data_IF_855743013097
#
_entry.id   IF_855743013097
#
_cell.length_a   1.000
_cell.length_b   1.000
_cell.length_c   1.000
_cell.angle_alpha   90.00
_cell.angle_beta   90.00
_cell.angle_gamma   90.00
#
_symmetry.space_group_name_H-M   'P 1'
#
loop_
_entity.id
_entity.type
_entity.pdbx_description
1 polymer ?
#
# COMPACT_ATOMS: atom_id res chain seq x y z
N UNK A 1 16.16 -0.32 21.67
CA UNK A 1 15.02 -0.66 20.62
C UNK A 1 14.52 0.62 20.24
N UNK A 2 14.07 1.68 20.48
CA UNK A 2 13.37 2.92 19.99
C UNK A 2 14.22 3.62 19.19
N UNK A 3 14.95 3.90 19.58
CA UNK A 3 16.93 5.15 18.58
C UNK A 3 16.59 3.57 18.09
N UNK A 4 17.26 2.48 17.88
CA UNK A 4 17.75 1.58 17.09
C UNK A 4 16.94 1.47 16.08
N UNK A 5 15.49 1.56 16.35
CA UNK A 5 14.63 1.52 15.33
C UNK A 5 14.70 2.35 14.16
N UNK A 6 14.53 3.93 14.74
CA UNK A 6 14.80 5.19 13.96
C UNK A 6 16.20 5.01 13.47
N UNK A 7 17.11 4.76 13.77
CA UNK A 7 18.39 4.95 13.65
C UNK A 7 18.76 5.33 11.79
N UNK A 8 19.60 5.94 11.58
CA UNK A 8 19.24 6.19 9.81
C UNK A 8 17.74 6.31 9.06
N UNK A 9 16.70 6.41 9.58
CA UNK A 9 15.52 6.66 8.95
C UNK A 9 15.46 8.38 8.97
N UNK A 10 14.90 8.44 7.76
CA UNK A 10 14.11 10.04 7.68
C UNK A 10 13.11 10.09 8.14
N UNK A 11 12.16 9.22 8.01
CA UNK A 11 10.66 9.40 8.78
C UNK A 11 10.36 8.02 9.21
N UNK A 12 8.96 7.75 9.70
CA UNK A 12 8.72 6.72 10.44
C UNK A 12 6.80 6.70 9.93
N UNK A 13 6.21 6.03 9.33
CA UNK A 13 4.82 5.88 10.19
C UNK A 13 4.77 5.78 11.30
N UNK A 14 3.62 6.11 12.02
CA UNK A 14 2.87 6.36 13.06
C UNK A 14 1.68 6.03 13.20
N UNK A 15 1.30 4.85 13.49
CA UNK A 15 -0.70 4.45 13.69
C UNK A 15 -1.13 4.29 14.95
N UNK A 16 -2.55 4.45 14.85
CA UNK A 16 -3.48 4.52 15.86
C UNK A 16 -4.02 2.79 16.22
N UNK A 17 -4.42 2.33 16.79
CA UNK A 17 -4.65 0.97 17.18
C UNK A 17 -5.88 0.35 16.16
N UNK A 18 -6.72 1.46 16.39
CA UNK A 18 -8.17 1.87 15.57
C UNK A 18 -8.48 2.43 14.65
N UNK A 19 -7.57 2.66 13.37
CA UNK A 19 -7.73 3.36 12.21
C UNK A 19 -8.36 2.89 11.40
N UNK A 20 -9.10 3.12 10.61
CA UNK A 20 -9.28 2.26 9.64
C UNK A 20 -9.07 3.61 8.09
N UNK A 21 -8.90 2.76 6.73
CA UNK A 21 -9.03 3.55 5.61
C UNK A 21 -8.22 4.85 5.42
N UNK A 22 -6.44 4.81 5.78
CA UNK A 22 -5.71 5.52 6.45
C UNK A 22 -5.91 6.67 7.08
N UNK A 23 -6.75 6.42 8.06
CA UNK A 23 -7.32 7.74 9.27
C UNK A 23 -6.45 7.16 10.08
N UNK A 24 -5.92 7.93 11.18
CA UNK A 24 -4.65 8.30 12.19
C UNK A 24 -3.38 7.46 12.08
N UNK A 25 -3.23 7.44 10.34
CA UNK A 25 -1.75 7.68 10.05
C UNK A 25 -0.75 8.62 9.99
N UNK A 26 -0.32 8.89 10.75
CA UNK A 26 0.70 9.94 11.09
C UNK A 26 2.35 9.63 10.17
N UNK A 27 2.54 10.27 9.21
CA UNK A 27 4.09 10.42 8.52
C UNK A 27 5.01 11.19 9.66
N UNK A 28 5.93 10.78 10.84
CA UNK A 28 6.83 11.25 11.42
C UNK A 28 8.28 11.34 11.20
N UNK A 29 8.65 12.90 10.60
CA UNK A 29 9.90 12.76 10.07
C UNK A 29 10.78 13.25 11.34
N UNK A 30 11.79 11.92 11.78
CA UNK A 30 12.80 11.80 13.04
C UNK A 30 13.85 13.26 13.21
N UNK A 31 13.71 13.96 11.99
CA UNK A 31 14.52 16.00 11.95
C UNK A 31 13.56 16.50 12.57
N UNK A 32 12.38 16.50 12.75
CA UNK A 32 11.19 17.38 13.55
C UNK A 32 11.14 17.07 14.71
N UNK A 33 12.07 16.50 15.40
CA UNK A 33 12.47 16.10 16.86
C UNK A 33 13.90 16.41 17.24
N UNK A 34 13.65 16.94 18.61
CA UNK A 34 15.05 17.28 19.48
C UNK A 34 16.14 16.10 20.04
N UNK A 35 15.24 15.07 19.83
CA UNK A 35 15.63 13.60 20.03
C UNK A 35 14.47 12.29 20.42
N UNK A 36 15.34 11.41 20.26
CA UNK A 36 14.48 10.22 20.10
C UNK A 36 13.73 9.97 21.20
N UNK A 37 14.02 10.68 22.08
CA UNK A 37 13.28 10.68 23.56
C UNK A 37 11.33 11.66 23.28
N UNK A 38 12.29 13.00 23.08
CA UNK A 38 11.18 13.82 22.84
C UNK A 38 10.26 13.13 21.66
N UNK A 39 10.67 12.74 20.27
CA UNK A 39 9.87 11.79 19.56
C UNK A 39 9.07 10.79 20.00
N UNK A 40 9.55 10.08 21.02
CA UNK A 40 8.56 8.68 21.72
C UNK A 40 7.31 9.01 22.57
N UNK A 41 8.03 10.33 23.27
CA UNK A 41 6.69 10.74 24.29
C UNK A 41 5.80 11.20 23.24
N UNK A 42 5.97 12.40 21.99
CA UNK A 42 4.97 12.52 21.35
C UNK A 42 4.20 11.39 20.81
N UNK A 43 4.51 10.45 20.53
CA UNK A 43 3.83 8.98 19.72
C UNK A 43 3.46 8.59 21.46
N UNK A 44 3.76 8.50 22.41
CA UNK A 44 2.69 8.20 23.60
C UNK A 44 1.88 9.08 24.05
N UNK A 45 2.17 10.26 23.93
CA UNK A 45 0.94 10.98 23.92
C UNK A 45 -0.16 11.19 23.05
N UNK A 46 -0.10 10.86 21.78
CA UNK A 46 -0.95 10.70 20.54
C UNK A 46 -1.42 9.20 20.59
N UNK A 47 -1.03 8.06 21.32
CA UNK A 47 -1.64 7.08 21.43
C UNK A 47 -1.22 6.20 20.08
N UNK A 48 -0.11 6.43 19.46
CA UNK A 48 0.67 5.88 18.38
C UNK A 48 1.28 4.82 18.94
N UNK A 49 0.22 3.17 18.61
CA UNK A 49 1.06 2.00 19.08
C UNK A 49 1.69 0.98 17.77
N UNK A 50 1.65 1.44 16.61
CA UNK A 50 1.97 1.07 15.68
C UNK A 50 2.85 1.63 14.87
N UNK A 51 4.30 1.56 14.54
CA UNK A 51 5.25 1.83 14.24
C UNK A 51 5.88 1.16 12.79
N UNK A 52 5.99 1.55 11.72
CA UNK A 52 6.74 1.02 10.45
C UNK A 52 7.37 1.92 10.01
N UNK A 53 8.79 1.50 9.52
CA UNK A 53 9.28 2.08 8.51
C UNK A 53 8.60 2.49 7.14
N UNK A 54 9.06 3.85 6.78
CA UNK A 54 8.76 4.12 4.97
C UNK A 54 9.64 3.04 4.22
N UNK A 55 8.72 2.51 3.38
CA UNK A 55 8.88 1.85 2.55
C UNK A 55 9.16 2.50 1.04
N UNK A 56 10.56 2.36 0.26
CA UNK A 56 10.72 2.83 -0.62
C UNK A 56 10.51 2.01 -1.88
N UNK A 57 9.68 3.25 -2.21
CA UNK A 57 8.82 2.51 -3.62
C UNK A 57 9.60 2.31 -4.87
N UNK A 58 9.06 1.67 -5.50
CA UNK A 58 9.72 1.14 -7.15
C UNK A 58 9.83 2.33 -7.99
N UNK A 59 10.69 2.87 -9.02
CA UNK A 59 10.36 3.68 -9.58
C UNK A 59 9.26 4.11 -10.15
N UNK A 60 8.68 2.86 -11.21
CA UNK A 60 7.96 2.36 -12.22
C UNK A 60 6.39 3.01 -11.29
N UNK A 61 6.29 2.20 -10.02
CA UNK A 61 5.35 2.85 -9.26
C UNK A 61 5.13 4.68 -8.54
N UNK A 62 5.98 5.05 -8.32
CA UNK A 62 6.50 6.23 -8.16
C UNK A 62 5.78 6.98 -9.05
N UNK A 63 6.05 6.80 -10.61
CA UNK A 63 5.61 7.64 -12.27
C UNK A 63 4.10 7.70 -12.21
N UNK A 64 3.46 6.61 -11.21
CA UNK A 64 1.87 6.55 -10.96
C UNK A 64 1.23 8.10 -10.33
N UNK A 65 2.05 8.12 -9.00
CA UNK A 65 2.01 9.03 -7.97
C UNK A 65 3.34 9.01 -7.22
N UNK A 66 4.03 10.04 -7.12
CA UNK A 66 5.75 9.86 -5.91
C UNK A 66 5.37 10.53 -4.50
N UNK A 67 4.07 10.61 -4.38
CA UNK A 67 3.97 11.27 -2.70
C UNK A 67 3.52 10.14 -1.62
N UNK A 68 2.47 8.94 -2.61
CA UNK A 68 2.10 8.27 -2.03
C UNK A 68 2.72 6.56 -2.46
N UNK A 69 3.08 5.79 -1.47
CA UNK A 69 3.36 4.21 -1.98
C UNK A 69 1.94 3.42 -2.29
N UNK A 70 2.06 3.65 -3.50
CA UNK A 70 0.91 2.83 -4.22
C UNK A 70 0.81 1.35 -4.18
N UNK A 71 0.22 0.71 -4.02
CA UNK A 71 -0.45 -0.43 -3.38
C UNK A 71 -1.05 -1.56 -4.75
N UNK A 72 -0.37 -2.67 -4.95
CA UNK A 72 -0.70 -3.63 -5.37
C UNK A 72 -2.15 -4.32 -4.66
N UNK A 73 -3.79 -4.38 -4.79
CA UNK A 73 -4.42 -5.02 -3.89
C UNK A 73 -4.52 -6.43 -4.87
N UNK A 74 -4.05 -7.46 -4.33
CA UNK A 74 -4.38 -8.82 -4.79
C UNK A 74 -5.51 -9.67 -3.94
N UNK A 75 -6.65 -9.76 -4.48
CA UNK A 75 -7.22 -10.96 -4.13
C UNK A 75 -7.35 -12.32 -4.26
N UNK A 76 -7.14 -12.90 -2.90
CA UNK A 76 -6.82 -14.66 -2.84
C UNK A 76 -7.86 -15.48 -2.45
N UNK A 77 -8.30 -16.51 -2.98
CA UNK A 77 -9.10 -17.48 -2.59
C UNK A 77 -8.61 -18.85 -2.55
N UNK A 78 -8.72 -19.31 -1.13
CA UNK A 78 -8.17 -20.74 -0.87
C UNK A 78 -9.17 -21.62 -0.86
N UNK A 79 -8.93 -22.43 -1.70
CA UNK A 79 -10.29 -23.25 -2.37
C UNK A 79 -9.61 -24.86 -2.27
N UNK A 80 -10.21 -25.70 -1.49
CA UNK A 80 -9.40 -27.40 -1.03
C UNK A 80 -8.28 -27.85 -1.30
N UNK A 81 -7.19 -26.55 -0.79
CA UNK A 81 -5.72 -26.21 -0.52
C UNK A 81 -5.70 -25.49 -1.30
N UNK A 82 -6.26 -24.92 -2.40
CA UNK A 82 -5.26 -23.76 -3.79
C UNK A 82 -5.89 -22.84 -3.61
N UNK A 83 -4.87 -21.90 -3.76
CA UNK A 83 -5.05 -20.74 -3.78
C UNK A 83 -5.01 -20.26 -5.42
N UNK A 84 -6.05 -19.22 -5.40
CA UNK A 84 -6.28 -18.89 -6.73
C UNK A 84 -6.67 -17.39 -6.51
N UNK A 85 -6.25 -16.94 -7.67
CA UNK A 85 -6.29 -14.98 -7.39
C UNK A 85 -7.29 -15.13 -8.35
N UNK A 86 -7.96 -14.05 -7.55
CA UNK A 86 -9.43 -13.79 -7.90
C UNK A 86 -9.65 -12.53 -8.65
N UNK A 87 -8.88 -11.28 -8.38
CA UNK A 87 -8.66 -10.23 -9.48
C UNK A 87 -7.23 -8.98 -8.77
N UNK A 88 -6.91 -8.30 -9.12
CA UNK A 88 -6.18 -7.25 -9.27
C UNK A 88 -5.83 -6.26 -9.40
N UNK A 89 -5.76 -5.45 -8.26
CA UNK A 89 -6.31 -3.66 -8.53
C UNK A 89 -4.79 -2.78 -8.38
N UNK A 90 -4.51 -2.02 -8.78
CA UNK A 90 -3.51 -1.05 -8.23
C UNK A 90 -4.10 0.41 -7.63
N UNK A 91 -3.88 0.67 -6.65
CA UNK A 91 -4.11 1.93 -5.60
C UNK A 91 -2.84 2.89 -6.01
N UNK A 92 -3.67 4.04 -6.24
CA UNK A 92 -3.07 5.14 -6.43
C UNK A 92 -3.22 6.62 -5.53
N UNK A 93 -2.53 7.30 -4.84
CA UNK A 93 -2.70 8.27 -4.33
C UNK A 93 -3.43 9.41 -5.31
N UNK A 94 -3.59 10.76 -4.86
CA UNK A 94 -3.72 11.71 -5.28
C UNK A 94 -3.40 13.34 -4.26
N UNK A 95 -2.70 14.40 -5.53
CA UNK A 95 -2.11 15.70 -4.84
C UNK A 95 -1.27 15.16 -3.85
N UNK A 96 -1.14 15.79 -2.71
CA UNK A 96 0.17 16.14 -1.63
C UNK A 96 0.13 14.46 -0.40
N UNK A 97 -0.80 13.67 -0.72
CA UNK A 97 -1.15 13.00 0.47
C UNK A 97 -0.32 11.65 0.36
N UNK A 98 0.18 11.22 1.35
CA UNK A 98 0.86 10.08 1.60
C UNK A 98 0.29 8.81 1.30
N UNK A 99 -1.16 8.63 1.16
CA UNK A 99 -1.91 7.65 1.56
C UNK A 99 -2.61 7.48 0.13
N UNK A 100 -2.67 6.29 -0.63
CA UNK A 100 -3.34 5.50 -1.92
C UNK A 100 -4.91 5.43 -1.73
N UNK A 101 -5.33 5.19 -0.64
CA UNK A 101 -6.60 5.18 0.33
C UNK A 101 -7.91 5.62 -0.54
N UNK A 102 -8.55 4.79 -1.41
CA UNK A 102 -9.58 5.69 -2.05
C UNK A 102 -10.89 6.61 -1.09
N UNK A 103 -10.84 6.25 0.01
CA UNK A 103 -11.91 7.26 0.90
C UNK A 103 -10.86 8.28 0.95
N UNK A 104 -9.55 7.95 1.07
CA UNK A 104 -8.84 10.02 1.02
C UNK A 104 -8.99 10.75 -0.45
N UNK A 105 -9.61 10.16 -2.01
CA UNK A 105 -9.71 10.91 -2.77
C UNK A 105 -8.69 10.11 -3.67
N UNK A 106 -8.09 8.94 -3.56
CA UNK A 106 -6.98 8.09 -4.08
C UNK A 106 -7.96 7.65 -5.52
N UNK A 107 -7.50 6.92 -6.29
CA UNK A 107 -7.87 5.97 -7.64
C UNK A 107 -7.38 4.46 -7.65
N UNK A 108 -8.43 4.06 -8.10
CA UNK A 108 -7.81 2.24 -8.66
C UNK A 108 -8.10 2.26 -9.90
N UNK A 109 -7.04 1.23 -10.67
CA UNK A 109 -7.39 0.54 -12.12
C UNK A 109 -6.91 -1.07 -12.03
N UNK A 110 -8.17 -1.77 -12.36
CA UNK A 110 -7.18 -3.48 -12.63
C UNK A 110 -6.27 -3.52 -13.32
N UNK A 111 -5.90 -4.49 -12.77
CA UNK A 111 -4.11 -5.19 -13.66
C UNK A 111 -4.97 -6.53 -14.04
N UNK A 112 -4.03 -7.11 -15.40
CA UNK A 112 -4.38 -8.16 -15.60
C UNK A 112 -3.28 -9.37 -14.90
N UNK A 113 -3.62 -9.84 -14.38
CA UNK A 113 -2.92 -10.65 -13.45
C UNK A 113 -1.48 -11.69 -14.63
N UNK A 114 -1.93 -12.12 -15.92
CA UNK A 114 -1.03 -12.37 -17.12
C UNK A 114 0.36 -11.59 -17.41
N UNK A 115 -0.20 -10.55 -17.49
CA UNK A 115 0.39 -9.90 -18.35
C UNK A 115 1.18 -8.42 -17.40
N UNK A 116 0.52 -8.11 -16.20
CA UNK A 116 1.14 -7.17 -15.13
C UNK A 116 0.78 -5.71 -15.61
N UNK A 117 0.09 -5.79 -16.52
CA UNK A 117 -0.81 -4.39 -17.12
C UNK A 117 -1.92 -4.08 -16.60
N UNK A 118 -1.57 -2.57 -16.51
CA UNK A 118 -3.24 -2.06 -16.21
C UNK A 118 -4.21 -2.00 -17.48
N UNK A 119 -5.33 -2.83 -16.92
CA UNK A 119 -6.66 -2.89 -18.55
C UNK A 119 -7.76 -2.02 -18.03
N UNK A 120 -7.65 -1.08 -17.02
CA UNK A 120 -9.17 -0.50 -16.83
C UNK A 120 -8.80 1.40 -16.82
N UNK A 121 -9.76 2.42 -17.32
CA UNK A 121 -9.14 3.41 -16.44
C UNK A 121 -9.20 3.58 -14.98
N UNK A 122 -8.89 4.63 -14.15
CA UNK A 122 -8.90 4.24 -13.33
C UNK A 122 -10.41 5.02 -12.53
N UNK A 123 -10.93 4.72 -11.26
CA UNK A 123 -12.24 4.99 -10.44
C UNK A 123 -11.83 5.27 -9.25
N UNK A 124 -12.64 6.54 -8.93
CA UNK A 124 -12.44 6.84 -7.21
C UNK A 124 -14.27 6.49 -6.41
N UNK A 125 -13.94 6.88 -5.73
CA UNK A 125 -15.29 6.29 -4.53
C UNK A 125 -16.28 6.79 -5.03
N UNK A 126 -16.22 7.72 -5.87
CA UNK A 126 -17.76 8.86 -6.34
C UNK A 126 -17.70 8.48 -7.37
N UNK A 127 -17.43 6.86 -8.54
CA UNK A 127 -17.59 6.20 -9.77
C UNK A 127 -16.69 7.63 -10.86
N UNK A 128 -16.21 8.95 -10.50
CA UNK A 128 -15.75 9.22 -11.33
C UNK A 128 -14.05 8.43 -11.92
N UNK A 129 -14.33 9.00 -13.75
CA UNK A 129 -13.80 7.96 -14.84
C UNK A 129 -12.17 8.51 -15.31
N UNK A 130 -11.28 8.23 -15.02
CA UNK A 130 -9.85 8.97 -15.03
C UNK A 130 -9.23 7.83 -15.95
N UNK A 131 -9.02 8.46 -17.36
CA UNK A 131 -7.97 7.55 -18.33
C UNK A 131 -6.60 7.81 -18.26
N UNK A 132 -6.15 9.30 -17.55
CA UNK A 132 -5.11 9.45 -16.83
C UNK A 132 -4.78 9.82 -15.82
N UNK A 133 -3.83 9.61 -14.90
CA UNK A 133 -3.34 10.21 -13.20
C UNK A 133 -3.88 11.41 -13.20
N UNK A 134 -4.69 12.36 -12.38
CA UNK A 134 -4.98 13.73 -12.29
C UNK A 134 -4.15 14.08 -11.66
N UNK A 135 -3.02 13.98 -11.55
CA UNK A 135 -1.61 14.56 -11.28
C UNK A 135 -0.24 14.80 -12.08
N UNK A 136 -0.27 13.23 -11.92
CA UNK A 136 1.25 13.04 -13.04
C UNK A 136 1.28 13.19 -14.74
N UNK A 137 -0.62 12.68 -14.80
CA UNK A 137 -1.00 12.59 -16.47
C UNK A 137 -0.63 11.40 -17.08
N UNK A 138 0.42 10.52 -16.17
CA UNK A 138 0.13 8.95 -16.61
C UNK A 138 -0.77 8.56 -16.94
N UNK A 139 -0.82 7.94 -18.22
CA UNK A 139 -1.50 6.89 -18.92
C UNK A 139 -1.82 5.74 -18.30
N UNK A 140 -3.20 5.09 -17.98
CA UNK A 140 -3.55 3.86 -17.21
C UNK A 140 -3.08 2.62 -18.20
N UNK A 141 -4.25 2.75 -19.42
CA UNK A 141 -4.20 1.43 -19.61
C UNK A 141 -3.33 1.08 -20.70
N UNK A 142 -2.81 -0.09 -20.60
CA UNK A 142 -1.27 -0.34 -21.16
C UNK A 142 -0.04 -0.32 -20.01
N UNK A 143 -0.77 0.62 -19.27
CA UNK A 143 1.07 0.74 -17.80
C UNK A 143 1.60 -0.54 -17.46
N UNK A 144 2.72 -0.71 -17.50
CA UNK A 144 2.99 -1.49 -16.97
C UNK A 144 3.69 -1.92 -15.83
N UNK A 145 2.78 -2.48 -15.11
CA UNK A 145 3.39 -2.70 -13.31
C UNK A 145 4.75 -3.44 -13.38
N UNK A 146 5.63 -3.47 -12.30
CA UNK A 146 6.55 -3.66 -11.92
C UNK A 146 6.52 -5.04 -10.88
N UNK A 147 7.04 -6.07 -11.01
CA UNK A 147 7.55 -7.39 -10.51
C UNK A 147 5.39 -8.01 -9.90
N UNK A 148 4.56 -7.60 -10.81
CA UNK A 148 3.36 -8.79 -10.50
C UNK A 148 3.30 -10.23 -10.32
N UNK A 149 4.21 -10.95 -11.18
CA UNK A 149 4.11 -11.99 -11.09
C UNK A 149 5.17 -12.18 -9.29
N UNK A 150 5.84 -11.69 -9.27
CA UNK A 150 6.45 -11.74 -7.86
C UNK A 150 5.27 -11.38 -6.48
N UNK A 151 4.61 -10.18 -6.49
CA UNK A 151 3.63 -9.93 -5.85
C UNK A 151 2.08 -11.08 -5.82
N UNK A 152 1.90 -11.93 -6.63
CA UNK A 152 1.31 -12.95 -6.87
C UNK A 152 1.72 -13.92 -5.90
N UNK A 153 2.82 -14.00 -6.39
CA UNK A 153 3.96 -15.54 -5.72
C UNK A 153 3.40 -15.41 -3.86
N UNK A 154 4.12 -13.95 -3.22
CA UNK A 154 3.80 -13.77 -2.16
C UNK A 154 2.91 -14.02 -1.64
N UNK A 155 1.98 -13.11 -1.91
CA UNK A 155 0.32 -13.43 -1.71
C UNK A 155 -0.14 -14.70 -1.78
N UNK A 156 0.16 -15.74 -2.64
CA UNK A 156 -0.25 -17.12 -2.66
C UNK A 156 0.70 -17.94 -1.29
N UNK A 157 1.83 -16.90 -0.53
CA UNK A 157 2.23 -17.74 0.16
C UNK A 157 1.39 -17.56 1.18
N UNK A 158 1.65 -16.08 1.56
CA UNK A 158 0.96 -15.70 3.08
C UNK A 158 -0.32 -16.47 2.91
N UNK A 159 -1.17 -16.50 1.87
CA UNK A 159 -2.60 -17.03 1.79
C UNK A 159 -2.48 -18.68 3.01
N UNK A 160 -1.11 -19.16 2.65
CA UNK A 160 -1.06 -20.63 2.82
C UNK A 160 -1.03 -20.62 4.75
N UNK A 161 0.11 -19.36 4.89
CA UNK A 161 0.38 -19.11 6.45
C UNK A 161 -0.98 -18.80 7.30
N UNK A 162 -2.29 -18.42 6.82
CA UNK A 162 -3.30 -18.19 7.81
C UNK A 162 -4.17 -18.88 6.40
N UNK A 163 -4.62 -20.14 6.94
CA UNK A 163 -5.62 -21.40 5.96
C UNK A 163 -6.91 -20.83 6.36
N UNK A 164 -7.00 -20.04 7.99
CA UNK A 164 -8.65 -20.19 8.38
C UNK A 164 -9.22 -18.90 7.55
N UNK A 165 -8.20 -18.25 7.10
CA UNK A 165 -9.38 -16.92 6.21
C UNK A 165 -8.79 -17.15 5.04
N UNK A 166 -10.05 -17.72 4.23
CA UNK A 166 -9.91 -18.21 2.75
C UNK A 166 -9.83 -17.39 1.88
N UNK A 167 -10.56 -16.08 2.23
CA UNK A 167 -10.61 -14.99 1.63
C UNK A 167 -10.04 -13.36 1.93
N UNK A 168 -8.91 -13.10 1.41
CA UNK A 168 -7.82 -12.41 1.45
C UNK A 168 -7.39 -11.31 0.61
N UNK A 169 -7.78 -10.05 1.19
CA UNK A 169 -6.86 -9.02 -0.11
C UNK A 169 -6.32 -8.36 0.63
N UNK A 170 -4.69 -8.63 -0.12
CA UNK A 170 -3.47 -8.38 0.48
C UNK A 170 -2.83 -6.97 -0.02
N UNK A 171 -2.77 -5.92 0.61
CA UNK A 171 -2.21 -4.72 0.07
C UNK A 171 -0.63 -4.90 0.28
N UNK A 172 -0.10 -4.90 -1.64
CA UNK A 172 1.06 -4.99 -1.46
C UNK A 172 1.78 -3.28 -1.87
N UNK A 173 3.06 -3.30 -1.22
CA UNK A 173 3.67 -2.17 -1.90
C UNK A 173 5.04 -3.12 -2.44
N UNK A 174 5.56 -2.10 -3.62
CA UNK A 174 6.77 -2.65 -4.37
C UNK A 174 7.54 -1.92 -4.25
N UNK A 175 8.91 -2.16 -3.52
CA UNK A 175 9.62 -1.89 -3.50
C UNK A 175 11.14 -2.18 -4.37
N UNK A 176 11.98 -1.39 -4.92
CA UNK A 176 13.26 -1.48 -5.98
C UNK A 176 13.59 -3.20 -5.21
N UNK A 177 13.62 -3.69 -4.28
CA UNK A 177 14.43 -4.79 -3.75
C UNK A 177 13.39 -6.13 -3.79
N UNK A 178 11.65 -5.97 -3.91
CA UNK A 178 11.08 -7.11 -4.25
C UNK A 178 9.50 -6.38 -3.70
N UNK A 179 8.52 -7.15 -3.39
CA UNK A 179 7.08 -6.77 -3.11
C UNK A 179 7.34 -7.24 -1.58
N UNK A 180 7.04 -6.21 -0.87
CA UNK A 180 6.45 -6.31 0.51
C UNK A 180 4.86 -6.39 1.05
N UNK A 181 4.49 -6.69 1.76
CA UNK A 181 2.74 -6.99 2.44
C UNK A 181 2.59 -5.91 3.32
N UNK A 182 2.19 -5.11 3.47
CA UNK A 182 1.12 -4.02 3.92
C UNK A 182 0.43 -4.43 4.72
N UNK A 183 -0.69 -4.93 4.25
CA UNK A 183 -2.10 -5.12 5.49
C UNK A 183 -2.33 -6.70 4.54
N UNK A 184 -3.17 -7.36 5.44
CA UNK A 184 -4.05 -8.83 4.53
C UNK A 184 -5.62 -8.12 5.31
N UNK A 185 -6.64 -7.95 4.01
CA UNK A 185 -7.99 -8.15 4.74
C UNK A 185 -8.61 -8.83 4.48
N UNK A 186 -9.68 -9.42 5.95
CA UNK A 186 -10.73 -10.28 5.42
C UNK A 186 -11.85 -9.76 4.57
N UNK A 187 -12.15 -8.48 4.69
CA UNK A 187 -13.28 -8.17 4.02
C UNK A 187 -12.93 -7.10 2.91
N UNK A 188 -12.23 -7.36 1.62
CA UNK A 188 -11.38 -6.61 1.04
C UNK A 188 -12.82 -5.77 -0.10
N UNK A 189 -12.93 -4.82 0.56
CA UNK A 189 -13.84 -4.17 -0.65
C UNK A 189 -13.80 -3.76 -1.98
#
# INVERSE_FOLDING_TARGET
EFTDFIAGQEAIFAKINHGDCGRGVNKLYVKDYESPAVMLDYIRRNQLVVLEQVLPQHPDMARLHPSSVNTMRILTDLVDGEVHVAYISVKMGRGDGYCDNSGQGGVLCRVDPETGKIISPATDDYFNVYDRHPDTGVEFVGYQLPMVPEAIALAKEAAHEIPQVAHVGWDMAITPTGPAIIEGNDFPG
#
